data_IF_458980764785
#
_entry.id   IF_458980764785
#
_cell.length_a   1.000
_cell.length_b   1.000
_cell.length_c   1.000
_cell.angle_alpha   90.00
_cell.angle_beta   90.00
_cell.angle_gamma   90.00
#
_symmetry.space_group_name_H-M   'P 1'
#
loop_
_entity.id
_entity.type
_entity.pdbx_description
1 polymer ?
#
# COMPACT_ATOMS: atom_id res chain seq x y z
N UNK A 1 36.21 -13.46 -6.86
CA UNK A 1 36.92 -12.47 -6.30
C UNK A 1 36.34 -11.05 -5.65
N UNK A 2 34.92 -10.20 -6.06
CA UNK A 2 33.90 -9.76 -5.04
C UNK A 2 33.70 -10.42 -3.82
N UNK A 3 33.64 -9.84 -2.83
CA UNK A 3 32.91 -10.47 -1.46
C UNK A 3 31.70 -10.24 -1.72
N UNK A 4 30.82 -9.34 -2.60
CA UNK A 4 29.84 -8.77 -2.49
C UNK A 4 29.25 -8.15 -3.58
N UNK A 5 27.57 -7.43 -3.72
CA UNK A 5 27.73 -6.42 -4.57
C UNK A 5 26.85 -5.22 -4.16
N UNK A 6 27.18 -3.60 -4.78
CA UNK A 6 25.85 -2.87 -4.85
C UNK A 6 25.50 -2.59 -5.36
N UNK A 7 23.60 -2.87 -5.05
CA UNK A 7 22.57 -3.18 -6.37
C UNK A 7 21.51 -2.22 -6.09
N UNK A 8 21.28 -1.08 -6.58
CA UNK A 8 21.98 -0.49 -7.82
C UNK A 8 22.14 1.24 -7.92
N UNK A 9 23.41 1.32 -8.62
CA UNK A 9 23.42 2.66 -8.83
C UNK A 9 22.36 3.11 -10.10
N UNK A 10 22.21 4.73 -10.12
CA UNK A 10 21.53 5.28 -10.70
C UNK A 10 20.89 4.68 -11.92
N UNK A 11 19.98 5.03 -12.72
CA UNK A 11 19.23 4.64 -13.93
C UNK A 11 19.31 5.33 -14.74
N UNK A 12 19.87 5.76 -15.87
CA UNK A 12 20.20 6.59 -16.94
C UNK A 12 18.97 6.43 -17.91
N UNK A 13 18.77 8.16 -17.75
CA UNK A 13 17.77 8.66 -18.48
C UNK A 13 18.16 10.38 -18.69
N UNK A 14 16.85 10.77 -19.14
CA UNK A 14 16.66 12.30 -19.45
C UNK A 14 15.76 12.97 -18.42
N UNK A 15 15.41 14.03 -17.92
CA UNK A 15 14.37 13.72 -16.88
C UNK A 15 13.44 14.63 -17.55
N UNK A 16 13.69 15.60 -18.17
CA UNK A 16 12.93 16.74 -19.06
C UNK A 16 13.36 17.52 -20.18
N UNK A 17 12.24 17.67 -20.93
CA UNK A 17 12.71 19.19 -21.89
C UNK A 17 11.77 20.35 -21.96
N UNK A 18 11.70 21.74 -21.69
CA UNK A 18 10.54 22.31 -21.62
C UNK A 18 10.01 22.74 -23.09
N UNK A 19 8.52 23.20 -22.72
CA UNK A 19 8.14 23.61 -24.17
C UNK A 19 8.87 24.34 -25.04
N UNK A 20 9.87 24.57 -24.89
CA UNK A 20 10.49 25.43 -26.12
C UNK A 20 11.90 24.80 -26.66
N UNK A 21 12.38 23.20 -26.02
CA UNK A 21 12.79 22.56 -26.38
C UNK A 21 14.30 22.31 -25.70
N UNK A 22 14.11 23.39 -24.43
CA UNK A 22 16.06 23.38 -23.89
C UNK A 22 15.31 22.23 -22.81
N UNK A 23 16.44 21.84 -22.86
CA UNK A 23 16.11 19.78 -22.01
C UNK A 23 16.72 20.98 -20.54
N UNK A 24 16.51 20.19 -19.08
CA UNK A 24 16.74 20.49 -18.09
C UNK A 24 17.33 19.06 -17.51
N UNK A 25 18.61 19.39 -17.01
CA UNK A 25 19.50 20.62 -16.45
C UNK A 25 19.93 20.97 -18.02
N UNK A 26 20.41 22.10 -18.04
CA UNK A 26 21.02 22.76 -18.98
C UNK A 26 21.82 23.60 -18.75
N UNK A 27 23.31 23.20 -19.79
CA UNK A 27 24.76 23.64 -19.17
C UNK A 27 25.45 24.77 -20.35
N UNK A 28 25.91 25.82 -19.96
CA UNK A 28 26.53 26.36 -21.18
C UNK A 28 25.32 27.41 -21.74
N UNK A 29 25.55 28.43 -22.74
CA UNK A 29 25.10 29.73 -23.76
C UNK A 29 24.66 28.37 -24.54
N UNK A 30 24.72 27.39 -25.17
CA UNK A 30 24.48 26.22 -26.10
C UNK A 30 23.23 25.63 -25.22
N UNK A 31 23.28 25.84 -24.09
CA UNK A 31 21.81 25.11 -23.11
C UNK A 31 21.96 23.66 -23.41
N UNK A 32 23.13 22.72 -23.48
CA UNK A 32 23.65 21.56 -23.53
C UNK A 32 23.14 20.83 -22.47
N UNK A 33 23.24 19.42 -22.69
CA UNK A 33 22.74 18.30 -21.76
C UNK A 33 23.66 16.77 -22.27
N UNK A 34 23.50 16.05 -20.94
CA UNK A 34 23.63 14.74 -21.44
C UNK A 34 23.01 14.01 -20.81
N UNK A 35 22.90 12.55 -20.91
CA UNK A 35 21.94 11.24 -20.11
C UNK A 35 22.63 11.66 -18.92
N UNK A 36 21.70 11.87 -17.53
CA UNK A 36 21.91 11.63 -16.44
C UNK A 36 21.54 10.51 -15.60
N UNK A 37 21.50 10.36 -13.96
CA UNK A 37 21.63 9.14 -13.60
C UNK A 37 19.98 9.88 -12.71
N UNK A 38 19.14 9.29 -12.79
CA UNK A 38 17.76 8.92 -11.84
C UNK A 38 18.00 7.95 -10.46
N UNK A 39 17.58 8.07 -9.96
CA UNK A 39 17.21 8.06 -8.11
C UNK A 39 15.52 8.49 -7.81
N UNK A 40 16.27 7.70 -6.23
CA UNK A 40 14.52 8.17 -5.60
C UNK A 40 13.89 6.76 -5.88
N UNK A 41 12.55 7.03 -5.23
CA UNK A 41 11.63 6.07 -5.43
C UNK A 41 11.27 5.70 -6.93
N UNK A 42 11.24 6.55 -7.73
CA UNK A 42 11.01 6.41 -9.39
C UNK A 42 11.74 4.95 -9.70
N UNK A 43 12.79 4.60 -8.86
CA UNK A 43 13.96 3.07 -9.27
C UNK A 43 13.34 2.13 -8.50
N UNK A 44 12.86 2.23 -7.29
CA UNK A 44 12.92 1.37 -6.51
C UNK A 44 12.41 0.15 -7.17
N UNK A 45 10.87 -0.04 -8.02
CA UNK A 45 10.91 -1.29 -8.13
C UNK A 45 11.98 -1.64 -9.11
N UNK A 46 13.23 -1.13 -10.06
CA UNK A 46 13.95 -2.01 -10.78
C UNK A 46 14.99 -2.11 -9.86
N UNK A 47 15.53 -1.52 -8.71
CA UNK A 47 16.21 -2.23 -7.69
C UNK A 47 15.52 -3.29 -6.83
N UNK A 48 14.42 -3.46 -6.34
CA UNK A 48 13.71 -4.40 -5.78
C UNK A 48 13.58 -5.76 -7.26
N UNK A 49 13.60 -5.64 -7.98
CA UNK A 49 13.87 -6.61 -8.97
C UNK A 49 15.24 -7.38 -9.16
N UNK A 50 16.38 -6.31 -9.27
CA UNK A 50 17.42 -6.74 -9.41
C UNK A 50 18.51 -6.99 -8.33
N UNK A 51 18.39 -6.67 -6.97
CA UNK A 51 18.36 -7.22 -5.66
C UNK A 51 18.35 -8.77 -5.54
N UNK A 52 15.96 -8.67 -5.62
CA UNK A 52 15.79 -9.96 -5.84
C UNK A 52 16.31 -11.11 -6.76
N UNK A 53 16.99 -10.69 -7.79
CA UNK A 53 16.97 -11.66 -9.01
C UNK A 53 18.65 -12.23 -8.94
N UNK A 54 19.66 -11.09 -8.01
CA UNK A 54 20.64 -11.52 -8.04
C UNK A 54 20.95 -12.60 -6.69
N UNK A 55 19.62 -12.22 -5.53
CA UNK A 55 19.66 -13.17 -4.36
C UNK A 55 19.38 -14.34 -4.90
N UNK A 56 17.97 -14.27 -5.94
CA UNK A 56 18.21 -15.94 -6.51
C UNK A 56 19.31 -16.31 -7.15
N UNK A 57 19.95 -15.47 -7.74
CA UNK A 57 21.13 -16.73 -8.84
C UNK A 57 21.96 -16.72 -7.81
N UNK A 58 22.29 -16.19 -6.52
CA UNK A 58 23.53 -15.90 -6.18
C UNK A 58 22.91 -16.65 -4.35
N UNK A 59 22.19 -17.42 -4.00
CA UNK A 59 22.15 -17.62 -2.82
C UNK A 59 23.30 -17.49 -1.52
N UNK A 60 23.18 -16.38 -0.43
CA UNK A 60 23.60 -16.25 0.57
C UNK A 60 25.02 -15.02 0.00
N UNK A 61 24.95 -14.93 -1.32
CA UNK A 61 26.13 -13.63 -1.76
C UNK A 61 25.61 -12.39 -1.10
N UNK A 62 26.48 -11.95 -0.42
CA UNK A 62 26.20 -10.27 0.16
C UNK A 62 25.67 -9.01 -1.09
N UNK A 63 24.63 -9.12 -0.66
CA UNK A 63 23.91 -7.54 -1.35
C UNK A 63 23.86 -6.28 -0.43
N UNK A 64 24.30 -4.84 -0.41
CA UNK A 64 23.67 -3.95 -0.26
C UNK A 64 22.95 -3.25 -1.24
N UNK A 65 21.67 -2.83 -0.83
CA UNK A 65 20.74 -2.63 -1.88
C UNK A 65 20.85 -1.04 -1.88
N UNK A 66 20.43 -0.30 -2.97
CA UNK A 66 20.59 1.37 -3.27
C UNK A 66 19.72 1.21 -4.36
N UNK A 67 18.58 1.92 -3.62
CA UNK A 67 17.58 2.56 -5.05
C UNK A 67 15.73 3.10 -4.32
N UNK A 68 16.01 4.08 -4.04
CA UNK A 68 14.63 4.69 -3.36
C UNK A 68 14.46 4.08 -2.46
N UNK A 69 15.13 4.00 -1.38
CA UNK A 69 15.09 3.47 0.26
C UNK A 69 14.63 4.54 1.07
N UNK A 70 13.42 4.73 1.39
CA UNK A 70 13.22 5.87 2.38
C UNK A 70 12.27 6.20 3.19
N UNK A 71 12.22 4.85 3.82
CA UNK A 71 11.57 4.48 5.14
C UNK A 71 12.03 3.10 5.81
N UNK A 72 11.53 2.69 6.91
CA UNK A 72 11.60 1.53 7.84
C UNK A 72 11.31 0.07 6.52
N UNK A 73 10.03 0.64 6.51
CA UNK A 73 9.26 -0.23 5.71
C UNK A 73 9.82 -0.60 4.02
N UNK A 74 10.09 0.24 3.37
CA UNK A 74 10.89 0.24 2.06
C UNK A 74 12.38 -0.75 2.50
N UNK A 75 13.35 0.01 3.22
CA UNK A 75 13.72 -0.66 3.99
C UNK A 75 13.65 -2.61 4.21
N UNK A 76 12.69 -2.95 4.79
CA UNK A 76 12.28 -4.23 5.19
C UNK A 76 12.11 -5.07 3.95
N UNK A 77 11.68 -4.38 2.81
CA UNK A 77 11.22 -4.58 1.52
C UNK A 77 12.29 -5.51 0.42
N UNK A 78 13.80 -4.72 0.71
CA UNK A 78 14.93 -4.78 0.04
C UNK A 78 15.29 -6.16 1.19
N UNK A 79 15.45 -6.24 2.35
CA UNK A 79 16.29 -7.38 2.92
C UNK A 79 14.87 -8.67 2.56
N UNK A 80 13.67 -8.79 2.92
CA UNK A 80 12.88 -9.75 2.33
C UNK A 80 13.44 -9.68 0.88
N UNK A 81 14.24 -9.48 -0.27
CA UNK A 81 14.13 -9.65 -1.41
C UNK A 81 15.78 -9.91 -1.54
N UNK A 82 16.29 -9.86 -0.30
CA UNK A 82 17.97 -10.83 -0.08
C UNK A 82 19.14 -9.70 0.24
N UNK A 83 18.84 -8.21 0.15
CA UNK A 83 20.03 -7.50 0.88
C UNK A 83 20.32 -7.79 2.46
N UNK A 84 21.43 -7.26 2.67
CA UNK A 84 22.22 -7.07 3.86
C UNK A 84 22.01 -5.79 4.25
N UNK A 85 22.63 -5.17 3.59
CA UNK A 85 22.46 -3.96 4.33
C UNK A 85 21.98 -2.73 3.15
N UNK A 86 21.69 -1.69 3.69
CA UNK A 86 20.98 -0.83 2.80
C UNK A 86 21.36 0.75 2.92
N UNK A 87 21.88 1.29 1.48
CA UNK A 87 22.19 2.59 1.34
C UNK A 87 21.09 3.38 0.91
N UNK A 88 21.13 4.82 1.26
CA UNK A 88 20.17 5.94 1.26
C UNK A 88 20.90 7.06 0.51
N UNK A 89 20.49 7.75 -0.12
CA UNK A 89 20.77 8.87 -0.63
C UNK A 89 19.07 10.31 -1.18
N UNK A 90 18.50 9.98 -1.87
CA UNK A 90 17.82 10.72 -2.07
C UNK A 90 16.80 10.55 -1.26
N UNK A 91 16.71 10.19 -0.30
CA UNK A 91 15.63 10.13 0.69
C UNK A 91 15.94 11.43 1.44
N UNK A 92 17.80 10.98 1.75
CA UNK A 92 18.63 12.72 2.61
C UNK A 92 18.44 13.74 1.89
N UNK A 93 18.47 13.66 0.68
CA UNK A 93 18.46 15.21 -0.27
C UNK A 93 16.75 15.46 -0.26
N UNK A 94 15.76 14.94 0.01
CA UNK A 94 14.58 15.32 0.45
C UNK A 94 14.50 16.11 1.63
N UNK A 95 15.26 15.41 2.66
CA UNK A 95 15.10 15.76 4.15
C UNK A 95 16.33 16.34 4.85
N UNK A 96 16.81 15.29 5.56
CA UNK A 96 18.48 15.62 6.29
C UNK A 96 18.52 14.11 7.04
N UNK A 97 19.53 13.67 7.65
CA UNK A 97 20.39 13.07 8.13
C UNK A 97 19.46 11.88 9.21
N UNK A 98 18.76 13.34 10.46
CA UNK A 98 17.19 12.97 11.27
C UNK A 98 16.58 11.61 10.65
N UNK A 99 16.74 11.31 9.57
CA UNK A 99 15.96 10.33 9.03
C UNK A 99 16.21 9.11 10.18
N UNK A 100 17.45 8.80 10.22
CA UNK A 100 17.93 7.28 10.65
C UNK A 100 16.74 7.11 12.21
N UNK A 101 16.64 8.09 12.49
CA UNK A 101 15.78 7.46 13.86
C UNK A 101 14.32 7.10 13.36
N UNK A 102 13.83 7.51 12.85
CA UNK A 102 12.78 6.86 11.82
C UNK A 102 13.15 5.85 12.15
N UNK A 103 14.00 5.58 10.90
CA UNK A 103 14.44 4.25 10.51
C UNK A 103 14.75 3.06 10.97
N UNK A 104 15.25 3.15 12.37
CA UNK A 104 15.47 2.74 13.32
C UNK A 104 14.47 2.29 13.72
N UNK A 105 13.77 3.20 14.91
CA UNK A 105 12.75 3.18 15.26
C UNK A 105 11.49 2.01 14.44
N UNK A 106 10.95 2.57 13.49
CA UNK A 106 10.65 1.58 12.46
C UNK A 106 10.78 0.51 12.04
N UNK A 107 12.08 0.16 12.09
CA UNK A 107 12.19 -1.25 11.88
C UNK A 107 12.16 -2.29 12.88
N UNK A 108 12.78 -1.26 14.23
CA UNK A 108 11.95 -2.54 15.71
C UNK A 108 10.78 -2.61 15.72
N UNK A 109 9.84 -1.56 15.40
CA UNK A 109 8.51 -2.15 15.20
C UNK A 109 8.23 -2.68 14.88
N UNK A 110 8.28 -2.93 13.45
CA UNK A 110 7.95 -3.77 12.36
C UNK A 110 8.86 -5.06 12.76
N UNK A 111 9.45 -5.56 13.06
CA UNK A 111 10.04 -6.68 13.99
C UNK A 111 9.15 -6.82 14.99
N UNK A 112 9.46 -5.85 15.97
CA UNK A 112 8.14 -6.82 17.26
C UNK A 112 6.79 -7.06 16.97
N UNK A 113 6.08 -6.29 15.91
CA UNK A 113 4.93 -6.64 15.34
C UNK A 113 4.81 -8.13 15.23
N UNK A 114 5.80 -8.36 14.13
CA UNK A 114 5.30 -10.08 13.65
C UNK A 114 6.02 -10.83 15.16
N UNK A 115 5.92 -10.31 16.06
CA UNK A 115 6.41 -11.35 17.24
C UNK A 115 4.84 -11.31 18.17
N UNK A 116 3.97 -10.32 18.06
CA UNK A 116 2.97 -10.15 18.85
C UNK A 116 1.39 -10.95 17.74
N UNK A 117 1.11 -12.16 18.20
CA UNK A 117 -0.08 -12.79 17.81
C UNK A 117 -1.48 -11.93 17.46
N UNK A 118 -2.05 -11.01 18.73
CA UNK A 118 -3.20 -10.23 18.50
C UNK A 118 -2.90 -9.18 17.09
N UNK A 119 -2.31 -8.95 16.75
CA UNK A 119 -1.62 -8.37 15.80
C UNK A 119 -1.41 -8.83 14.52
N UNK A 120 -1.66 -10.02 13.99
CA UNK A 120 -1.18 -11.09 12.97
C UNK A 120 -2.03 -10.45 11.96
N UNK A 121 -3.16 -9.63 11.49
CA UNK A 121 -3.82 -9.49 10.90
C UNK A 121 -3.26 -7.65 10.38
N UNK A 122 -2.79 -7.25 10.90
CA UNK A 122 -1.97 -5.79 10.57
C UNK A 122 -1.01 -6.17 9.54
N UNK A 123 -0.95 -5.56 8.38
CA UNK A 123 0.31 -5.27 7.55
C UNK A 123 1.42 -4.09 7.99
N UNK A 124 2.35 -4.86 8.37
CA UNK A 124 3.30 -4.21 9.62
C UNK A 124 2.60 -3.20 10.46
N UNK A 125 3.18 -1.96 10.39
CA UNK A 125 2.32 -0.93 11.72
C UNK A 125 1.01 -0.41 11.09
N UNK A 126 0.33 -0.99 10.21
CA UNK A 126 -1.35 -0.88 9.39
C UNK A 126 -2.51 -1.51 10.32
N UNK A 127 -3.16 -0.96 10.78
CA UNK A 127 -4.21 -1.97 11.29
C UNK A 127 -4.98 -2.16 10.36
N UNK A 128 -5.64 -3.16 10.04
CA UNK A 128 -7.31 -3.80 8.82
C UNK A 128 -7.70 -2.59 9.47
N UNK A 129 -7.89 -2.09 7.45
CA UNK A 129 -8.74 -0.77 7.62
C UNK A 129 -10.47 -1.25 7.52
N UNK A 130 -10.70 -0.32 9.05
CA UNK A 130 -11.96 -0.85 9.01
C UNK A 130 -13.31 0.55 8.35
N UNK A 131 -14.35 -0.53 7.93
CA UNK A 131 -15.10 0.42 7.39
C UNK A 131 -15.42 1.71 7.93
N UNK A 132 -15.09 3.28 6.64
CA UNK A 132 -15.13 4.47 7.57
C UNK A 132 -15.66 5.60 6.61
N UNK A 133 -15.86 6.54 7.36
CA UNK A 133 -16.39 7.51 6.14
C UNK A 133 -15.76 8.60 6.72
N UNK A 134 -14.73 9.11 5.72
CA UNK A 134 -14.42 10.56 6.99
C UNK A 134 -13.32 9.95 7.80
N UNK A 135 -12.54 9.26 7.81
CA UNK A 135 -11.79 8.42 8.40
C UNK A 135 -12.82 7.97 10.29
N UNK A 136 -13.90 8.19 9.62
CA UNK A 136 -15.06 7.39 11.33
C UNK A 136 -15.43 6.68 10.80
N UNK A 137 -14.81 5.72 11.97
CA UNK A 137 -15.53 3.99 11.68
C UNK A 137 -17.28 4.04 11.44
N UNK A 138 -17.67 3.24 10.84
CA UNK A 138 -19.28 2.49 10.62
C UNK A 138 -19.33 1.81 11.41
N UNK A 139 -20.22 1.48 12.12
CA UNK A 139 -20.13 0.61 13.31
C UNK A 139 -20.80 -0.50 12.61
N UNK A 140 -20.84 -1.96 12.83
CA UNK A 140 -22.00 -3.05 12.49
C UNK A 140 -23.51 -2.72 12.70
N UNK A 141 -23.21 -2.01 13.91
CA UNK A 141 -25.11 -1.59 14.25
C UNK A 141 -25.69 -0.54 13.72
N UNK A 142 -24.45 0.64 13.08
CA UNK A 142 -25.17 1.39 12.12
C UNK A 142 -25.53 0.71 10.66
N UNK A 143 -25.01 0.06 10.39
CA UNK A 143 -25.01 -0.96 9.32
C UNK A 143 -26.47 -1.64 8.93
N UNK A 144 -26.33 -2.01 10.13
CA UNK A 144 -27.86 -3.16 10.24
C UNK A 144 -29.36 -2.45 10.21
N UNK A 145 -28.62 -0.77 10.91
CA UNK A 145 -29.98 0.28 10.66
C UNK A 145 -30.51 1.01 9.85
N UNK A 146 -29.48 0.53 9.04
CA UNK A 146 -29.37 1.69 7.30
C UNK A 146 -29.86 0.60 6.62
N UNK A 147 -29.33 -1.16 6.75
CA UNK A 147 -30.33 -2.11 5.95
C UNK A 147 -29.64 -2.11 4.19
N UNK A 148 -29.24 -0.88 3.86
CA UNK A 148 -28.98 -0.68 2.47
C UNK A 148 -27.77 0.06 2.26
N UNK A 149 -26.97 0.21 1.79
CA UNK A 149 -26.05 1.38 1.22
C UNK A 149 -26.66 2.31 1.13
N UNK A 150 -26.58 3.70 1.73
CA UNK A 150 -26.79 4.88 1.30
C UNK A 150 -25.88 6.14 1.11
N UNK A 151 -25.99 6.29 0.29
CA UNK A 151 -25.10 7.39 -0.19
C UNK A 151 -24.47 8.85 0.52
N UNK A 152 -23.45 9.67 0.89
CA UNK A 152 -22.65 10.60 1.77
C UNK A 152 -23.68 11.69 1.31
N UNK A 153 -24.69 11.87 0.47
CA UNK A 153 -25.17 13.47 -0.44
C UNK A 153 -26.29 13.14 -0.56
N UNK A 154 -27.22 14.38 -0.79
CA UNK A 154 -28.36 14.70 -1.12
C UNK A 154 -29.63 14.11 -0.15
N UNK A 155 -30.62 13.78 -0.74
CA UNK A 155 -31.65 12.95 -0.17
C UNK A 155 -31.16 11.79 0.66
N UNK A 156 -30.06 10.77 0.34
CA UNK A 156 -29.85 9.94 1.01
C UNK A 156 -29.15 9.99 2.28
N UNK A 157 -28.66 11.00 2.30
CA UNK A 157 -27.51 11.86 3.90
C UNK A 157 -28.65 11.95 4.70
N UNK A 158 -29.76 12.76 3.98
CA UNK A 158 -30.80 13.05 5.18
C UNK A 158 -31.84 12.25 5.65
N UNK A 159 -31.62 10.56 4.84
CA UNK A 159 -32.74 9.65 5.68
C UNK A 159 -31.17 8.97 6.76
N UNK A 160 -30.16 8.89 5.97
CA UNK A 160 -28.98 7.95 6.92
C UNK A 160 -28.94 9.22 8.61
N UNK A 161 -28.90 10.21 8.19
CA UNK A 161 -29.21 11.03 9.46
C UNK A 161 -30.27 10.87 10.55
N UNK A 162 -31.64 10.77 9.59
CA UNK A 162 -32.52 10.30 10.41
C UNK A 162 -33.03 9.32 11.45
N UNK A 163 -31.98 8.46 10.21
CA UNK A 163 -32.21 6.87 10.75
C UNK A 163 -31.04 6.93 12.05
N UNK A 164 -29.86 7.31 12.16
CA UNK A 164 -28.83 7.12 13.05
C UNK A 164 -29.29 8.20 14.34
N UNK A 165 -30.17 9.80 13.73
CA UNK A 165 -30.45 9.84 14.93
C UNK A 165 -31.87 9.38 15.98
N UNK A 166 -32.88 8.87 15.53
CA UNK A 166 -34.11 7.65 16.21
C UNK A 166 -33.57 6.51 16.98
N UNK A 167 -32.56 6.11 16.24
CA UNK A 167 -31.50 5.38 16.75
C UNK A 167 -30.88 5.59 18.06
N UNK A 168 -30.24 7.10 18.05
CA UNK A 168 -29.39 7.30 18.98
C UNK A 168 -30.41 7.65 20.16
N UNK A 169 -31.75 8.72 19.98
CA UNK A 169 -32.87 8.79 20.66
C UNK A 169 -33.29 7.20 21.73
N UNK A 170 -32.81 5.99 21.07
CA UNK A 170 -33.29 4.77 21.06
C UNK A 170 -32.74 3.85 22.24
N UNK A 171 -31.44 4.54 22.66
CA UNK A 171 -30.31 3.98 23.36
C UNK A 171 -29.59 5.03 24.59
N UNK A 172 -29.72 4.35 25.73
CA UNK A 172 -29.34 5.41 27.43
C UNK A 172 -28.25 5.47 27.08
N UNK A 173 -27.52 6.44 27.02
CA UNK A 173 -25.96 6.28 26.94
C UNK A 173 -25.11 5.81 28.19
N UNK A 174 -25.77 5.38 29.16
CA UNK A 174 -25.06 4.60 30.09
C UNK A 174 -25.22 3.54 31.15
N UNK A 175 -25.88 2.86 30.20
CA UNK A 175 -26.37 1.25 30.84
C UNK A 175 -25.85 0.09 30.39
N UNK A 176 -25.59 -0.01 29.55
CA UNK A 176 -24.93 -1.39 28.38
C UNK A 176 -24.04 -1.82 28.20
N UNK A 177 -22.84 -0.68 28.56
CA UNK A 177 -21.07 -0.67 28.70
C UNK A 177 -20.54 -0.76 29.75
N UNK A 178 -19.72 -1.61 30.60
CA UNK A 178 -19.21 -1.10 31.55
C UNK A 178 -17.48 -1.35 30.98
N UNK A 179 -16.79 -0.64 30.89
CA UNK A 179 -15.72 -1.07 29.92
C UNK A 179 -14.27 -1.96 30.73
N UNK A 180 -13.79 -2.91 30.88
CA UNK A 180 -12.83 -3.08 31.53
C UNK A 180 -11.87 -2.31 31.98
N UNK A 181 -12.01 -1.75 32.97
CA UNK A 181 -10.61 -1.10 33.78
C UNK A 181 -9.20 -1.14 33.40
N UNK A 182 -8.91 -2.69 33.51
CA UNK A 182 -7.28 -3.23 32.90
C UNK A 182 -7.45 -3.48 31.61
N UNK A 183 -6.43 -2.54 30.56
CA UNK A 183 -6.18 -2.92 29.47
C UNK A 183 -4.70 -3.52 29.54
N UNK A 184 -4.78 -4.76 29.18
CA UNK A 184 -3.11 -5.78 29.50
C UNK A 184 -2.44 -5.12 28.55
N UNK A 185 -1.14 -4.85 28.23
CA UNK A 185 -0.84 -4.94 27.03
C UNK A 185 -0.31 -6.08 26.19
N UNK A 186 -0.06 -5.97 25.32
CA UNK A 186 0.16 -7.44 24.42
C UNK A 186 2.20 -7.59 24.62
N UNK A 187 1.91 -8.87 24.72
CA UNK A 187 3.20 -9.34 24.74
C UNK A 187 4.05 -10.53 23.51
N UNK A 188 5.09 -10.26 22.98
CA UNK A 188 5.48 -11.17 22.49
C UNK A 188 5.02 -12.91 22.77
N UNK A 189 4.53 -13.59 21.85
CA UNK A 189 4.26 -15.26 21.55
C UNK A 189 5.26 -15.99 21.25
N UNK A 190 6.26 -15.10 20.34
CA UNK A 190 7.48 -15.69 19.74
C UNK A 190 9.07 -14.97 19.69
N UNK A 191 9.73 -15.62 19.91
CA UNK A 191 11.09 -14.38 19.68
C UNK A 191 10.68 -13.43 18.57
N UNK A 192 10.84 -12.03 19.13
CA UNK A 192 11.62 -11.27 17.63
C UNK A 192 12.50 -11.32 17.04
N UNK A 193 12.17 -11.48 14.94
CA UNK A 193 12.96 -11.77 14.64
C UNK A 193 13.99 -10.72 14.63
N UNK A 194 15.26 -11.27 14.38
CA UNK A 194 16.47 -10.26 14.06
C UNK A 194 16.92 -9.78 12.35
N UNK A 195 17.12 -9.12 12.24
CA UNK A 195 17.80 -8.94 10.45
C UNK A 195 17.82 -10.01 9.43
N UNK A 196 18.95 -10.90 10.20
CA UNK A 196 19.54 -12.36 9.59
C UNK A 196 18.22 -13.18 9.24
N UNK A 197 17.07 -12.93 10.33
CA UNK A 197 16.33 -14.13 10.11
C UNK A 197 14.91 -13.82 9.11
N UNK A 198 14.83 -12.15 8.43
CA UNK A 198 13.97 -11.71 7.82
C UNK A 198 14.98 -11.40 6.19
N UNK A 199 15.86 -11.83 5.97
CA UNK A 199 16.75 -12.05 4.64
C UNK A 199 16.35 -12.84 3.80
N UNK A 200 15.51 -11.94 2.70
CA UNK A 200 15.58 -13.24 1.44
C UNK A 200 14.29 -14.03 1.58
N UNK A 201 13.25 -13.57 2.84
CA UNK A 201 11.87 -14.37 2.73
C UNK A 201 11.04 -14.39 1.48
N UNK A 202 11.28 -13.51 0.85
CA UNK A 202 10.21 -13.11 -0.32
C UNK A 202 10.68 -14.09 -1.80
N UNK A 203 12.22 -14.22 -1.32
CA UNK A 203 12.92 -15.36 -2.73
C UNK A 203 11.98 -16.40 -2.81
N UNK A 204 11.46 -17.28 -2.56
CA UNK A 204 10.67 -18.59 -3.02
C UNK A 204 9.04 -18.21 -3.10
N UNK A 205 8.92 -16.89 -3.47
CA UNK A 205 7.22 -16.26 -4.27
C UNK A 205 7.64 -15.97 -5.57
N UNK A 206 8.81 -15.68 -5.89
CA UNK A 206 9.38 -15.38 -7.09
C UNK A 206 9.82 -16.22 -7.48
N UNK A 207 8.92 -16.44 -8.91
CA UNK A 207 8.98 -17.49 -10.09
C UNK A 207 8.95 -17.05 -11.15
N UNK A 208 8.88 -18.16 -12.65
CA UNK A 208 8.59 -17.66 -13.30
C UNK A 208 6.93 -17.25 -13.98
N UNK A 209 6.64 -16.76 -15.00
CA UNK A 209 5.05 -17.03 -15.14
C UNK A 209 4.49 -18.15 -14.73
N UNK A 210 5.26 -19.07 -15.91
CA UNK A 210 3.94 -20.71 -15.72
C UNK A 210 4.04 -21.13 -14.59
N UNK A 211 4.87 -20.33 -13.50
CA UNK A 211 4.59 -21.40 -11.84
C UNK A 211 3.50 -20.60 -11.00
N UNK A 212 2.77 -18.99 -11.85
CA UNK A 212 1.42 -18.92 -11.50
C UNK A 212 0.33 -20.16 -12.08
N UNK A 213 -0.49 -20.17 -10.46
CA UNK A 213 -1.34 -21.06 -10.52
C UNK A 213 -2.81 -20.19 -11.91
N UNK A 214 -3.13 -20.28 -12.59
CA UNK A 214 -3.99 -19.83 -13.45
C UNK A 214 -5.16 -20.23 -13.26
N UNK A 215 -5.58 -21.44 -12.47
CA UNK A 215 -7.18 -21.89 -11.62
C UNK A 215 -7.94 -21.07 -10.23
N UNK A 216 -6.81 -20.15 -10.07
CA UNK A 216 -7.24 -19.51 -8.59
C UNK A 216 -6.86 -18.00 -9.11
N UNK A 217 -8.51 -17.94 -9.91
CA UNK A 217 -9.18 -16.65 -10.18
C UNK A 217 -9.59 -15.94 -9.18
N UNK A 218 -9.44 -14.68 -8.75
CA UNK A 218 -10.30 -13.45 -8.23
C UNK A 218 -10.85 -12.54 -9.20
N UNK A 219 -11.72 -11.83 -8.06
CA UNK A 219 -12.62 -10.93 -8.71
C UNK A 219 -13.18 -9.74 -7.87
N UNK A 220 -13.43 -8.24 -8.04
CA UNK A 220 -13.11 -7.66 -7.55
C UNK A 220 -14.36 -7.51 -6.48
N UNK A 221 -14.21 -7.11 -5.30
CA UNK A 221 -15.67 -6.90 -4.21
C UNK A 221 -15.45 -5.31 -4.19
N UNK A 222 -16.39 -4.48 -3.48
CA UNK A 222 -16.44 -2.88 -3.87
C UNK A 222 -17.18 -3.04 -2.55
N UNK A 223 -16.87 -2.18 -1.08
CA UNK A 223 -17.60 -1.84 0.16
C UNK A 223 -18.35 -0.57 -0.50
N UNK A 224 -19.34 -0.62 -0.30
CA UNK A 224 -20.40 0.42 -0.98
C UNK A 224 -20.22 1.49 0.41
N UNK A 225 -19.93 1.17 1.98
CA UNK A 225 -20.31 1.75 2.89
C UNK A 225 -18.97 3.15 2.95
N UNK A 226 -17.89 2.25 2.20
CA UNK A 226 -16.51 2.89 2.37
C UNK A 226 -16.55 3.97 0.83
N UNK A 227 -17.22 3.61 -0.06
CA UNK A 227 -17.05 4.55 -1.21
C UNK A 227 -17.80 5.78 -1.03
N UNK A 228 -16.81 6.68 -1.94
CA UNK A 228 -16.81 8.10 -2.38
C UNK A 228 -17.49 8.63 -3.52
N UNK A 229 -18.26 7.34 -3.96
CA UNK A 229 -19.11 7.44 -5.50
C UNK A 229 -18.24 8.51 -6.51
N UNK A 230 -17.19 8.12 -6.49
CA UNK A 230 -16.23 9.08 -7.81
C UNK A 230 -16.29 8.48 -9.38
N UNK A 231 -16.54 7.14 -8.92
CA UNK A 231 -16.96 6.58 -10.56
C UNK A 231 -15.69 5.77 -11.19
N UNK A 232 -14.65 5.93 -10.45
CA UNK A 232 -13.17 5.91 -11.26
C UNK A 232 -12.89 4.48 -11.26
N UNK A 233 -13.59 3.16 -10.62
CA UNK A 233 -13.52 2.08 -10.98
C UNK A 233 -14.26 1.60 -11.76
N UNK A 234 -15.44 2.53 -12.64
CA UNK A 234 -16.38 2.05 -13.80
C UNK A 234 -15.61 2.64 -14.34
N UNK A 235 -14.62 3.61 -14.95
CA UNK A 235 -14.26 4.66 -15.73
C UNK A 235 -13.14 3.33 -16.54
N UNK A 236 -12.10 2.77 -15.45
CA UNK A 236 -11.05 2.45 -15.78
C UNK A 236 -11.63 1.14 -15.95
N UNK A 237 -12.18 0.45 -15.85
CA UNK A 237 -13.07 -1.17 -16.38
C UNK A 237 -13.62 -0.67 -17.73
N UNK A 238 -14.04 0.39 -17.77
CA UNK A 238 -14.75 0.70 -19.17
C UNK A 238 -13.68 0.90 -20.62
N UNK A 239 -12.76 2.02 -19.70
CA UNK A 239 -12.07 2.72 -20.66
C UNK A 239 -10.64 1.62 -21.09
N UNK A 240 -10.42 0.94 -20.28
CA UNK A 240 -8.95 0.11 -19.74
C UNK A 240 -9.33 -1.57 -19.54
N UNK A 241 -10.43 -1.87 -19.31
CA UNK A 241 -10.75 -3.35 -18.51
C UNK A 241 -11.65 -4.15 -19.79
N UNK A 242 -12.92 -4.39 -18.86
CA UNK A 242 -13.58 -5.78 -19.76
C UNK A 242 -15.16 -4.67 -19.28
N UNK A 243 -15.79 -3.61 -19.21
CA UNK A 243 -16.71 -2.90 -19.02
C UNK A 243 -18.18 -3.62 -17.67
N UNK A 244 -17.42 -4.43 -17.21
CA UNK A 244 -17.70 -5.22 -15.95
C UNK A 244 -18.34 -4.55 -14.04
N UNK A 245 -18.42 -3.15 -14.38
CA UNK A 245 -19.11 -2.33 -13.53
C UNK A 245 -20.43 -1.68 -14.22
N UNK A 246 -21.03 -2.29 -13.04
CA UNK A 246 -22.37 -0.95 -13.45
C UNK A 246 -21.84 0.31 -12.73
N UNK A 247 -22.67 1.35 -12.84
CA UNK A 247 -22.43 2.19 -12.01
C UNK A 247 -23.96 3.11 -11.98
N UNK A 248 -24.40 2.94 -11.08
CA UNK A 248 -26.25 3.67 -10.64
C UNK A 248 -26.16 4.98 -10.91
N UNK A 249 -26.97 5.51 -11.33
CA UNK A 249 -27.13 7.03 -12.27
C UNK A 249 -27.81 8.20 -10.91
N UNK A 250 -28.33 7.55 -10.06
CA UNK A 250 -28.95 8.06 -8.74
C UNK A 250 -27.97 8.03 -7.77
N UNK A 251 -27.64 6.76 -7.05
CA UNK A 251 -26.91 6.94 -5.63
C UNK A 251 -25.36 6.80 -6.29
N UNK A 252 -25.72 6.96 -7.44
CA UNK A 252 -23.51 7.12 -7.53
C UNK A 252 -22.76 5.84 -7.19
N UNK A 253 -23.67 4.69 -7.05
CA UNK A 253 -22.78 3.65 -6.28
C UNK A 253 -22.31 2.66 -7.24
N UNK A 254 -20.71 2.32 -7.26
CA UNK A 254 -20.44 0.79 -8.79
C UNK A 254 -20.95 -0.06 -7.87
N UNK A 255 -21.45 -1.17 -8.87
CA UNK A 255 -21.48 -1.97 -8.55
C UNK A 255 -20.85 -3.34 -9.40
N UNK A 256 -19.68 -4.31 -9.13
CA UNK A 256 -19.33 -5.36 -10.15
C UNK A 256 -19.99 -6.41 -10.49
N UNK A 257 -19.85 -6.89 -11.84
CA UNK A 257 -20.53 -8.07 -12.76
C UNK A 257 -20.07 -9.43 -12.60
N UNK A 258 -20.69 -10.08 -12.97
CA UNK A 258 -20.22 -11.68 -13.38
C UNK A 258 -18.96 -11.38 -14.30
N UNK A 259 -18.80 -10.33 -15.57
CA UNK A 259 -17.72 -10.11 -16.54
C UNK A 259 -16.49 -10.35 -15.94
N UNK A 260 -16.45 -9.47 -14.23
CA UNK A 260 -15.05 -9.39 -13.70
C UNK A 260 -13.98 -10.63 -13.81
N UNK A 261 -12.71 -10.27 -14.33
CA UNK A 261 -11.76 -11.18 -14.88
C UNK A 261 -10.83 -10.78 -13.90
N UNK A 262 -11.25 -9.90 -12.80
CA UNK A 262 -9.92 -10.49 -11.82
C UNK A 262 -8.80 -9.26 -12.12
N UNK A 263 -8.74 -8.29 -12.98
CA UNK A 263 -7.78 -7.07 -13.34
C UNK A 263 -7.06 -6.50 -12.22
N UNK A 264 -7.65 -6.46 -11.20
CA UNK A 264 -6.99 -5.74 -10.23
C UNK A 264 -6.97 -4.15 -10.57
N UNK A 265 -7.62 -3.57 -11.56
CA UNK A 265 -7.09 -1.92 -12.09
C UNK A 265 -8.11 -1.26 -11.57
N UNK A 266 -9.52 -1.74 -11.19
CA UNK A 266 -10.33 -0.75 -10.06
C UNK A 266 -9.51 -0.19 -9.06
N UNK A 267 -9.25 -1.58 -8.67
CA UNK A 267 -8.35 -1.71 -6.91
C UNK A 267 -7.45 -0.76 -7.19
N UNK A 268 -6.63 -0.42 -8.37
CA UNK A 268 -5.38 0.27 -7.77
C UNK A 268 -6.08 2.02 -7.98
N UNK A 269 -6.74 2.21 -8.95
CA UNK A 269 -7.09 3.47 -9.07
C UNK A 269 -8.24 3.91 -7.89
N UNK A 270 -8.76 2.88 -6.99
CA UNK A 270 -9.58 3.51 -5.83
C UNK A 270 -8.86 4.36 -4.99
N UNK A 271 -9.74 5.66 -4.67
CA UNK A 271 -8.67 6.37 -3.99
C UNK A 271 -8.82 6.71 -2.00
N UNK A 272 -9.49 5.02 -2.34
CA UNK A 272 -10.20 4.84 -0.70
C UNK A 272 -9.41 3.15 -0.36
N UNK A 273 -8.65 3.48 0.59
CA UNK A 273 -7.40 2.25 0.55
C UNK A 273 -8.84 0.80 1.27
N UNK A 274 -8.60 0.01 0.62
CA UNK A 274 -9.12 -1.38 0.99
C UNK A 274 -11.08 -1.03 0.61
N UNK A 275 -11.46 -0.07 -0.12
CA UNK A 275 -12.63 -0.07 -0.22
C UNK A 275 -13.14 -0.81 -1.33
N UNK A 276 -11.80 -1.45 -1.85
CA UNK A 276 -12.18 -2.25 -3.08
C UNK A 276 -11.42 -3.25 -2.70
N UNK A 277 -11.18 -4.89 -2.85
CA UNK A 277 -10.70 -5.83 -2.81
C UNK A 277 -10.63 -7.00 -3.55
N UNK A 278 -9.86 -7.85 -3.78
CA UNK A 278 -9.59 -8.67 -4.23
C UNK A 278 -10.42 -10.14 -4.39
#
# INVERSE_FOLDING_TARGET
GATGVTAINTVSGLMGVKANGIPWPAVGNENRTTYGGVSGNAIRPIALRDVSAIARALPGFPILAAGGIDSAEAGLQFLHCGATLLQVCSAIHNQEYTLIDDYVTGLKALLYLQSVSELGDWDGQCPPTAKHQKGKVITPKITEIIGKSLPEFGPYLKEKDQLISDYKKSITPLTEFSPETHRPSYKPSKPVPAVKDVIGRVLPMIGAWGELDTKQQAVALIDEDMCINCGKCYMVCNDSGYQAITFDKDTHLPHITEDCTGCTLCVSVCPIIDCITM
#
